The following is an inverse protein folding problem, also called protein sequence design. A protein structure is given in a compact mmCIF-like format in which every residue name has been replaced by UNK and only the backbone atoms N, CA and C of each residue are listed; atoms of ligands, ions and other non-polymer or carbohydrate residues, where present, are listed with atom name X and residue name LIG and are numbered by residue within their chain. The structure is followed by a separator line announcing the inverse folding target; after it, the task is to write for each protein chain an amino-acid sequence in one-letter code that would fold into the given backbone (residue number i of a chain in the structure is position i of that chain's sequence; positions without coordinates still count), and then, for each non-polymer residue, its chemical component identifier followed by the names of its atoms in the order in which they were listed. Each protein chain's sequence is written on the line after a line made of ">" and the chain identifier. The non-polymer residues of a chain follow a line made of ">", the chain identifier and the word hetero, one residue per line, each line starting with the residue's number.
data_IF_713737054101
#
_entry.id   IF_713737054101
#
_cell.length_a   1.000
_cell.length_b   1.000
_cell.length_c   1.000
_cell.angle_alpha   90.00
_cell.angle_beta   90.00
_cell.angle_gamma   90.00
#
_symmetry.space_group_name_H-M   'P 1'
#
loop_
_entity.id
_entity.type
_entity.pdbx_description
1 polymer ?
#
# COMPACT_ATOMS: atom_id res chain seq x y z
N UNK A 1 12.35 -9.34 20.27
CA UNK A 1 11.59 -8.14 20.39
C UNK A 1 11.76 -6.35 19.26
N UNK A 2 13.00 -5.79 19.75
CA UNK A 2 13.33 -4.50 18.85
C UNK A 2 13.69 -5.33 17.40
N UNK A 3 13.97 -5.78 17.27
CA UNK A 3 14.21 -6.67 15.62
C UNK A 3 12.88 -6.72 15.14
N UNK A 4 11.99 -7.91 15.38
CA UNK A 4 11.17 -7.68 14.94
C UNK A 4 9.68 -6.83 15.00
N UNK A 5 10.02 -5.57 15.92
CA UNK A 5 9.12 -4.41 15.94
C UNK A 5 9.81 -3.45 14.38
N UNK A 6 11.06 -3.45 14.21
CA UNK A 6 11.54 -2.90 12.75
C UNK A 6 11.55 -3.64 11.70
N UNK A 7 11.31 -4.78 11.88
CA UNK A 7 11.16 -5.81 10.54
C UNK A 7 10.06 -5.06 10.59
N UNK A 8 8.82 -5.43 10.82
CA UNK A 8 7.61 -5.53 10.61
C UNK A 8 7.02 -3.65 10.05
N UNK A 9 7.37 -2.76 10.80
CA UNK A 9 7.92 -1.26 10.22
C UNK A 9 8.37 -1.04 8.81
N UNK A 10 9.91 -1.77 8.31
CA UNK A 10 10.07 -2.13 7.17
C UNK A 10 9.20 -2.87 6.14
N UNK A 11 8.17 -3.96 6.48
CA UNK A 11 7.16 -4.54 5.96
C UNK A 11 6.11 -3.72 5.46
N UNK A 12 5.83 -2.58 6.78
CA UNK A 12 4.60 -1.90 6.67
C UNK A 12 4.83 -0.70 5.12
N UNK A 13 6.10 0.00 5.59
CA UNK A 13 6.82 0.97 4.67
C UNK A 13 6.94 0.59 3.46
N UNK A 14 7.43 -0.66 3.05
CA UNK A 14 7.89 -1.22 1.69
C UNK A 14 6.44 -1.45 1.00
N UNK A 15 5.08 -2.03 1.89
CA UNK A 15 4.11 -2.52 1.21
C UNK A 15 3.03 -0.67 1.25
N UNK A 16 3.53 0.26 1.98
CA UNK A 16 2.76 1.34 1.62
C UNK A 16 3.48 2.30 0.53
N UNK A 17 4.81 2.26 0.32
CA UNK A 17 5.71 2.37 -0.59
C UNK A 17 5.36 1.48 -2.27
N UNK A 18 4.95 0.57 -2.06
CA UNK A 18 4.60 -0.46 -3.36
C UNK A 18 3.08 -0.13 -3.72
N UNK A 19 2.27 0.26 -2.58
CA UNK A 19 0.81 0.96 -2.89
C UNK A 19 1.18 2.71 -3.80
N UNK A 20 1.86 3.06 -3.11
CA UNK A 20 2.10 4.08 -3.66
C UNK A 20 2.90 4.17 -4.96
N UNK A 21 3.84 3.68 -5.28
CA UNK A 21 4.13 3.17 -6.59
C UNK A 21 3.23 2.73 -7.42
N UNK A 22 2.23 2.14 -7.10
CA UNK A 22 1.40 1.29 -8.13
C UNK A 22 0.18 2.39 -8.53
N UNK A 23 0.27 3.10 -7.67
CA UNK A 23 -0.97 4.26 -7.68
C UNK A 23 -0.32 5.35 -8.77
N UNK A 24 0.53 5.93 -8.34
CA UNK A 24 1.69 6.44 -9.61
C UNK A 24 1.95 6.05 -10.86
N UNK A 25 1.90 4.61 -10.88
CA UNK A 25 1.90 4.43 -12.69
C UNK A 25 0.51 3.91 -12.60
N UNK A 26 -0.65 3.78 -12.03
CA UNK A 26 -2.04 3.66 -12.77
C UNK A 26 -2.03 5.24 -12.98
N UNK A 27 -1.62 6.41 -12.51
CA UNK A 27 -1.68 7.61 -12.52
C UNK A 27 -1.15 7.66 -13.76
N UNK A 28 0.23 7.00 -13.78
CA UNK A 28 0.74 7.02 -15.20
C UNK A 28 0.53 6.97 -16.55
N UNK A 29 -0.65 6.17 -16.38
CA UNK A 29 -1.57 5.71 -17.70
C UNK A 29 -2.63 6.97 -18.88
N UNK A 30 -2.03 6.85 -19.61
CA UNK A 30 -2.68 7.64 -20.79
C UNK A 30 -3.93 6.88 -21.72
N UNK A 31 -4.79 7.64 -21.80
CA UNK A 31 -5.56 6.96 -22.23
C UNK A 31 -5.09 6.72 -24.21
N UNK A 32 -4.43 6.75 -24.44
CA UNK A 32 -3.36 6.45 -25.50
C UNK A 32 -2.83 5.51 -25.55
N UNK A 33 -2.38 4.64 -23.97
CA UNK A 33 -1.92 3.82 -24.03
C UNK A 33 -2.58 2.57 -23.15
N UNK A 34 -4.14 2.63 -23.25
CA UNK A 34 -5.30 1.72 -23.17
C UNK A 34 -5.41 1.19 -24.60
N UNK A 35 -4.98 -0.18 -24.67
CA UNK A 35 -4.78 -0.35 -26.27
C UNK A 35 -6.40 -0.45 -27.01
N UNK A 36 -6.38 -0.78 -28.43
CA UNK A 36 -7.77 -0.89 -28.64
C UNK A 36 -8.28 -1.57 -28.60
N UNK A 37 -9.70 -1.93 -28.14
CA UNK A 37 -10.82 -3.00 -27.75
C UNK A 37 -10.29 -4.20 -28.89
N UNK A 38 -10.55 -3.52 -30.16
CA UNK A 38 -10.50 -4.31 -31.31
C UNK A 38 -9.12 -5.07 -30.93
N UNK A 39 -8.11 -4.26 -31.30
CA UNK A 39 -6.55 -4.48 -31.61
C UNK A 39 -6.29 -5.76 -30.15
N UNK A 40 -7.03 -5.65 -29.39
CA UNK A 40 -6.99 -6.60 -28.15
C UNK A 40 -7.74 -8.48 -28.64
N UNK A 41 -9.06 -7.57 -29.23
CA UNK A 41 -9.42 -8.56 -29.43
C UNK A 41 -9.31 -9.49 -30.12
N UNK A 42 -8.90 -8.74 -31.23
CA UNK A 42 -8.14 -9.62 -32.60
C UNK A 42 -7.28 -10.48 -32.55
N UNK A 43 -6.04 -10.43 -31.06
CA UNK A 43 -5.60 -11.29 -30.66
C UNK A 43 -6.00 -12.66 -29.81
N UNK A 44 -7.21 -12.69 -29.79
CA UNK A 44 -7.85 -13.76 -28.63
C UNK A 44 -8.61 -14.74 -29.50
N UNK A 45 -8.03 -15.77 -29.32
CA UNK A 45 -8.67 -16.97 -29.92
C UNK A 45 -9.79 -17.41 -29.52
N UNK A 46 -10.35 -17.40 -28.87
CA UNK A 46 -11.93 -17.84 -28.17
C UNK A 46 -13.02 -16.51 -28.45
N UNK A 47 -12.43 -15.28 -29.24
CA UNK A 47 -13.39 -13.88 -29.53
C UNK A 47 -14.47 -14.41 -30.02
N UNK A 48 -14.54 -15.74 -30.83
CA UNK A 48 -15.45 -16.09 -31.79
C UNK A 48 -16.37 -17.22 -30.98
N UNK A 49 -16.16 -17.52 -29.51
CA UNK A 49 -16.57 -18.20 -28.70
C UNK A 49 -17.83 -17.86 -28.38
N UNK A 50 -17.27 -16.79 -27.53
CA UNK A 50 -18.59 -15.66 -26.79
C UNK A 50 -19.62 -15.23 -27.82
N UNK A 51 -19.85 -15.33 -28.74
CA UNK A 51 -20.80 -14.49 -29.05
C UNK A 51 -22.12 -15.37 -29.09
N UNK A 52 -22.12 -16.68 -29.17
CA UNK A 52 -23.06 -17.54 -28.82
C UNK A 52 -23.49 -17.31 -27.27
N UNK A 53 -22.32 -17.49 -26.40
CA UNK A 53 -22.93 -17.43 -25.12
C UNK A 53 -23.49 -15.58 -24.41
N UNK A 54 -22.77 -14.75 -24.97
CA UNK A 54 -23.22 -13.63 -24.43
C UNK A 54 -23.70 -12.65 -25.28
N UNK A 55 -23.57 -12.35 -26.36
CA UNK A 55 -24.72 -11.63 -27.50
C UNK A 55 -24.48 -10.12 -27.51
N UNK A 56 -23.64 -9.18 -28.02
CA UNK A 56 -23.71 -8.16 -27.74
C UNK A 56 -22.49 -8.02 -26.95
N UNK A 57 -21.51 -8.67 -26.42
CA UNK A 57 -20.50 -8.37 -25.30
C UNK A 57 -19.23 -7.43 -25.47
N UNK A 58 -19.47 -7.41 -27.12
CA UNK A 58 -18.51 -6.58 -28.07
C UNK A 58 -19.12 -5.14 -27.80
N UNK A 59 -20.21 -5.10 -27.71
CA UNK A 59 -21.00 -3.46 -27.41
C UNK A 59 -20.60 -3.13 -25.76
N UNK A 60 -20.86 -3.87 -25.37
CA UNK A 60 -20.13 -3.72 -23.68
C UNK A 60 -18.87 -3.46 -23.33
N UNK A 61 -17.91 -4.15 -24.16
CA UNK A 61 -16.61 -4.11 -23.66
C UNK A 61 -16.39 -2.62 -24.36
N UNK A 62 -16.55 -2.43 -25.76
CA UNK A 62 -16.19 -1.46 -26.26
C UNK A 62 -16.73 0.01 -25.38
N UNK A 63 -18.27 -0.13 -25.30
CA UNK A 63 -18.99 0.65 -23.88
C UNK A 63 -17.79 1.00 -22.79
N UNK A 64 -17.12 -0.05 -21.85
CA UNK A 64 -16.37 -0.11 -21.15
C UNK A 64 -15.22 0.87 -21.38
N UNK A 65 -14.64 0.63 -22.42
CA UNK A 65 -13.23 0.78 -23.18
C UNK A 65 -13.61 2.44 -23.13
N UNK A 66 -14.49 2.58 -24.13
CA UNK A 66 -14.52 4.39 -24.04
C UNK A 66 -15.09 4.94 -23.18
N UNK A 67 -15.41 4.70 -21.88
CA UNK A 67 -15.82 4.94 -20.65
C UNK A 67 -15.06 5.27 -19.86
N UNK A 68 -13.75 4.18 -19.59
CA UNK A 68 -12.33 4.05 -19.39
C UNK A 68 -11.47 5.22 -19.90
N UNK A 69 -11.56 4.99 -21.48
CA UNK A 69 -11.00 6.46 -21.62
C UNK A 69 -11.63 7.77 -21.56
N UNK A 70 -12.29 7.79 -21.53
CA UNK A 70 -13.25 9.39 -21.46
C UNK A 70 -12.78 9.64 -19.87
N UNK A 71 -13.09 8.53 -18.68
CA UNK A 71 -12.61 8.71 -17.36
C UNK A 71 -11.05 8.85 -17.61
N UNK A 72 -10.03 8.54 -17.88
CA UNK A 72 -8.56 8.87 -18.08
C UNK A 72 -8.48 10.53 -18.94
N UNK A 73 -9.35 10.75 -19.85
CA UNK A 73 -9.38 11.93 -20.15
C UNK A 73 -9.74 12.94 -19.52
N UNK A 74 -11.06 12.93 -18.65
CA UNK A 74 -11.28 13.84 -17.70
C UNK A 74 -10.05 13.78 -16.09
N UNK A 75 -9.37 12.11 -15.91
CA UNK A 75 -8.39 12.05 -14.75
C UNK A 75 -7.13 12.99 -14.93
N UNK A 76 -7.06 13.31 -16.49
CA UNK A 76 -6.32 13.57 -17.01
C UNK A 76 -5.47 14.97 -16.63
N UNK A 77 -6.74 15.69 -16.96
CA UNK A 77 -6.74 17.46 -16.41
C UNK A 77 -6.33 17.27 -14.87
N UNK A 78 -6.56 16.73 -14.01
CA UNK A 78 -6.32 16.37 -12.81
C UNK A 78 -5.36 15.50 -12.28
N UNK A 79 -4.49 15.01 -13.26
CA UNK A 79 -3.28 13.80 -12.65
C UNK A 79 -2.40 14.72 -12.21
N UNK A 80 -1.60 16.47 -12.25
CA UNK A 80 -0.86 16.98 -11.62
C UNK A 80 -1.18 17.29 -10.54
N UNK A 81 -2.65 17.22 -10.00
CA UNK A 81 -2.32 17.28 -9.27
C UNK A 81 -2.64 16.36 -8.08
N UNK A 82 -3.99 15.03 -8.59
CA UNK A 82 -3.62 13.93 -8.03
C UNK A 82 -2.24 13.01 -7.90
N UNK A 83 -1.24 12.99 -8.56
CA UNK A 83 0.44 12.77 -7.92
C UNK A 83 0.57 13.64 -6.71
N UNK A 84 0.65 15.25 -6.93
CA UNK A 84 0.55 15.76 -6.23
C UNK A 84 0.32 14.95 -4.86
N UNK A 85 -1.29 14.99 -4.56
CA UNK A 85 -1.79 14.58 -3.29
C UNK A 85 -1.45 13.59 -2.93
N UNK A 86 -0.71 11.67 -3.75
CA UNK A 86 -0.76 10.92 -3.32
C UNK A 86 0.66 10.71 -3.20
N UNK A 87 1.71 11.50 -3.44
CA UNK A 87 2.97 11.96 -2.48
C UNK A 87 2.93 12.57 -1.49
N UNK A 88 2.14 13.54 -1.36
CA UNK A 88 2.07 13.87 -0.23
C UNK A 88 1.14 12.86 1.01
N UNK A 89 -0.02 12.24 0.41
CA UNK A 89 0.00 11.07 1.25
C UNK A 89 0.53 10.13 1.76
N UNK A 90 1.47 9.70 0.80
CA UNK A 90 2.74 8.78 0.68
C UNK A 90 4.01 9.25 1.93
N UNK A 91 4.30 10.34 2.15
CA UNK A 91 5.14 10.98 2.73
C UNK A 91 4.87 10.64 3.97
N UNK A 92 3.22 11.87 3.96
CA UNK A 92 2.64 11.60 5.75
C UNK A 92 2.46 10.30 6.38
N UNK A 93 1.81 9.19 5.43
CA UNK A 93 1.96 7.89 5.76
C UNK A 93 3.37 7.09 6.57
N UNK A 94 4.29 7.53 5.48
CA UNK A 94 5.79 7.03 5.99
C UNK A 94 6.14 7.70 7.19
N UNK A 95 5.88 9.25 7.66
CA UNK A 95 6.47 9.71 8.46
C UNK A 95 5.59 9.47 9.79
N UNK A 96 4.19 8.86 9.75
CA UNK A 96 3.07 8.14 10.75
C UNK A 96 3.53 7.07 11.61
N UNK A 97 3.95 5.96 10.51
CA UNK A 97 4.89 4.74 10.13
C UNK A 97 6.17 5.25 11.54
N UNK A 98 7.04 5.83 10.84
CA UNK A 98 7.71 6.39 11.55
C UNK A 98 7.75 6.46 12.97
N UNK A 99 7.04 7.29 12.89
CA UNK A 99 6.80 8.15 14.15
C UNK A 99 6.20 7.53 15.55
N UNK A 100 5.14 6.00 14.76
CA UNK A 100 4.83 4.90 15.87
C UNK A 100 5.66 4.41 15.93
N UNK A 101 6.35 3.84 15.34
CA UNK A 101 7.58 2.99 15.33
C UNK A 101 8.77 3.12 16.70
N UNK A 102 8.80 5.03 16.57
CA UNK A 102 9.40 5.24 17.52
C UNK A 102 9.67 5.24 18.90
N UNK A 103 8.03 5.97 18.73
CA UNK A 103 7.42 5.64 20.15
C UNK A 103 7.06 4.64 20.71
N UNK A 104 6.79 3.23 20.05
CA UNK A 104 6.59 2.11 20.36
C UNK A 104 7.56 1.37 21.05
N UNK A 105 9.29 1.65 20.19
CA UNK A 105 10.12 1.65 20.57
C UNK A 105 10.97 2.29 21.97
N UNK A 106 10.75 2.93 22.07
CA UNK A 106 10.88 3.93 23.40
C UNK A 106 10.17 3.32 24.42
N UNK A 107 8.34 2.89 24.57
CA UNK A 107 7.80 2.42 25.53
C UNK A 107 8.61 0.94 26.37
N UNK A 108 8.99 -0.18 24.86
CA UNK A 108 9.21 -1.24 25.14
C UNK A 108 11.25 -0.88 25.62
N UNK A 109 12.02 -0.10 25.65
CA UNK A 109 13.20 0.62 26.22
C UNK A 109 13.02 0.47 27.61
N UNK A 110 11.91 1.16 27.89
CA UNK A 110 11.69 2.11 28.97
C UNK A 110 11.08 0.90 30.28
N UNK A 111 10.44 0.00 29.51
CA UNK A 111 9.39 -0.80 30.14
C UNK A 111 10.62 -2.39 30.63
N UNK A 112 11.73 -2.85 29.49
CA UNK A 112 13.35 -3.43 29.92
C UNK A 112 14.08 -2.61 30.73
N UNK A 113 14.29 -1.63 30.70
CA UNK A 113 15.00 -1.19 31.87
C UNK A 113 14.47 -1.15 33.74
N UNK A 114 13.49 -0.44 33.82
CA UNK A 114 12.21 -0.97 34.82
C UNK A 114 11.96 -2.50 35.22
N UNK A 115 12.25 -3.40 34.42
CA UNK A 115 12.34 -4.89 34.43
C UNK A 115 13.57 -5.21 35.11
N UNK A 116 14.58 -4.98 34.56
CA UNK A 116 15.69 -4.66 35.25
C UNK A 116 16.55 -4.37 36.60
N UNK A 117 15.89 -3.07 36.82
CA UNK A 117 16.37 -2.30 37.94
C UNK A 117 15.32 -3.05 39.15
N UNK A 118 14.64 -3.80 38.77
CA UNK A 118 13.30 -4.41 40.02
C UNK A 118 13.81 -5.68 40.68
N UNK A 119 14.99 -6.23 40.79
CA UNK A 119 15.74 -7.58 41.10
C UNK A 119 16.15 -7.03 42.72
N UNK A 120 16.44 -6.03 43.33
CA UNK A 120 16.65 -5.60 44.43
C UNK A 120 15.24 -5.32 45.64
N UNK A 121 14.27 -5.42 44.98
CA UNK A 121 13.19 -5.49 46.26
C UNK A 121 12.53 -7.13 46.65
N UNK A 122 13.20 -8.11 45.59
CA UNK A 122 12.46 -9.24 46.69
C UNK A 122 13.99 -10.38 47.37
N UNK A 123 14.88 -9.41 47.74
CA UNK A 123 15.99 -10.20 48.53
C UNK A 123 15.01 -10.06 50.24
N UNK A 124 15.15 -11.40 50.02
CA UNK A 124 14.75 -11.80 51.94
C UNK A 124 15.79 -11.06 52.86
N UNK A 125 14.89 -10.58 54.02
CA UNK A 125 16.26 -9.50 54.70
C UNK A 125 16.90 -10.77 55.62
N UNK A 126 18.36 -10.68 55.19
CA UNK A 126 19.48 -11.38 55.67
C UNK A 126 19.04 -11.59 57.28
N UNK A 127 18.85 -12.93 57.72
CA UNK A 127 18.24 -12.90 59.47
C UNK A 127 19.89 -12.86 60.05
N UNK A 128 20.04 -12.36 61.20
CA UNK A 128 21.20 -11.66 62.14
C UNK A 128 21.91 -13.59 62.04
N UNK A 129 23.25 -13.29 62.19
CA UNK A 129 23.95 -14.49 62.68
C UNK A 129 24.07 -14.84 64.64
N UNK A 130 23.35 -15.93 64.18
CA UNK A 130 22.66 -16.58 65.63
C UNK A 130 24.44 -16.34 66.61
#
# INVERSE_FOLDING_TARGET
>A
MRALLWTLTLLTLAAWTGLAALGHALLGLTASQVPDAEALLAQWPWVERLDPWLPGWRSLLALGLAGTQLALAVLGDWRGLLQGLLWTAWGLGSLLVLAVAAALHAVVRESAEALRAAPDRIRPPRRPPA
#
